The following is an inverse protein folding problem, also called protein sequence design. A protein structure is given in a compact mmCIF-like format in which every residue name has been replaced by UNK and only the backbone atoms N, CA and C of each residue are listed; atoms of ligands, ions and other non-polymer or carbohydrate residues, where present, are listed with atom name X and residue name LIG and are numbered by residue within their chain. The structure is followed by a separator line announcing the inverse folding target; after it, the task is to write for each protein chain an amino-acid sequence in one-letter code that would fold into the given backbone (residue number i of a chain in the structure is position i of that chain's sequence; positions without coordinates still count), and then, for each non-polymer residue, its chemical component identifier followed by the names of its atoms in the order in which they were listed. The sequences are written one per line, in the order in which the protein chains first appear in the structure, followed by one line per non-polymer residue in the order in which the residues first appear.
data_IF_876887607643
#
_entry.id   IF_876887607643
#
_cell.length_a   1.000
_cell.length_b   1.000
_cell.length_c   1.000
_cell.angle_alpha   90.00
_cell.angle_beta   90.00
_cell.angle_gamma   90.00
#
_symmetry.space_group_name_H-M   'P 1'
#
loop_
_entity.id
_entity.type
_entity.pdbx_description
1 polymer ?
#
# COMPACT_ATOMS: atom_id res chain seq x y z
N UNK A 1 11.62 31.83 -18.16
CA UNK A 1 11.57 30.71 -18.82
C UNK A 1 12.08 29.61 -18.01
N UNK A 2 11.14 28.48 -17.52
CA UNK A 2 11.22 27.28 -16.81
C UNK A 2 12.67 26.37 -16.66
N UNK A 3 13.34 26.65 -16.45
CA UNK A 3 14.33 24.82 -16.28
C UNK A 3 13.98 23.75 -16.57
N UNK A 4 13.89 22.65 -17.83
CA UNK A 4 13.50 21.52 -17.86
C UNK A 4 14.08 20.63 -16.77
N UNK A 5 12.75 19.95 -16.15
CA UNK A 5 12.76 18.96 -15.43
C UNK A 5 12.08 17.61 -15.31
N UNK A 6 12.92 16.83 -14.97
CA UNK A 6 12.28 15.16 -15.03
C UNK A 6 10.99 15.12 -14.70
N UNK A 7 10.13 14.05 -15.00
CA UNK A 7 9.02 13.43 -14.17
C UNK A 7 9.81 13.46 -12.68
N UNK A 8 10.18 12.81 -12.25
CA UNK A 8 10.70 12.76 -10.91
C UNK A 8 11.05 13.94 -9.95
N UNK A 9 11.83 14.61 -10.63
CA UNK A 9 11.77 16.13 -10.37
C UNK A 9 10.26 16.79 -9.86
N UNK A 10 9.43 16.84 -10.88
CA UNK A 10 8.23 17.11 -10.97
C UNK A 10 7.13 16.90 -10.35
N UNK A 11 7.46 15.64 -9.63
CA UNK A 11 6.26 14.91 -8.61
C UNK A 11 7.18 15.51 -7.27
N UNK A 12 8.68 15.15 -7.17
CA UNK A 12 9.20 15.51 -5.75
C UNK A 12 8.45 17.16 -5.55
N UNK A 13 8.93 17.91 -6.16
CA UNK A 13 8.57 19.31 -6.37
C UNK A 13 6.94 19.75 -5.60
N UNK A 14 6.30 18.63 -6.34
CA UNK A 14 4.84 19.05 -6.23
C UNK A 14 4.52 18.41 -4.68
N UNK A 15 4.98 17.51 -3.92
CA UNK A 15 5.08 16.90 -2.84
C UNK A 15 6.06 17.53 -1.68
N UNK A 16 6.68 17.96 -1.78
CA UNK A 16 7.54 18.66 -0.74
C UNK A 16 6.80 19.61 0.14
N UNK A 17 6.44 19.37 1.11
CA UNK A 17 6.09 20.80 2.63
C UNK A 17 7.04 21.01 2.91
N UNK A 18 7.82 20.95 3.12
CA UNK A 18 9.33 21.32 3.83
C UNK A 18 10.83 20.90 4.10
N UNK A 19 11.34 21.56 3.36
CA UNK A 19 13.19 21.28 3.89
C UNK A 19 13.71 21.72 4.83
N UNK A 20 14.24 20.92 5.63
CA UNK A 20 14.50 21.32 6.65
C UNK A 20 16.18 21.94 5.90
N UNK A 21 17.02 22.55 7.07
CA UNK A 21 18.54 23.40 6.73
C UNK A 21 19.63 22.03 6.26
N UNK A 22 19.57 20.89 7.02
CA UNK A 22 19.97 19.72 6.70
C UNK A 22 19.76 18.92 5.66
N UNK A 23 18.97 19.87 4.75
CA UNK A 23 18.12 18.74 3.39
C UNK A 23 17.45 17.98 3.53
N UNK A 24 17.06 17.75 4.49
CA UNK A 24 16.21 16.65 4.87
C UNK A 24 14.69 16.99 4.62
N UNK A 25 13.73 16.15 4.12
CA UNK A 25 12.64 17.09 3.18
C UNK A 25 11.29 15.72 4.01
N UNK A 26 10.39 16.89 4.20
CA UNK A 26 9.10 16.55 4.60
C UNK A 26 7.76 16.77 2.90
N UNK A 27 7.72 15.28 3.12
CA UNK A 27 6.74 14.81 1.80
C UNK A 27 5.46 14.91 2.01
N UNK A 28 4.50 15.52 1.69
CA UNK A 28 3.36 14.59 1.58
C UNK A 28 3.00 13.45 0.93
N UNK A 29 2.08 13.04 1.55
CA UNK A 29 1.64 11.69 0.94
C UNK A 29 0.25 11.30 0.61
N UNK A 30 0.03 11.64 -0.94
CA UNK A 30 -1.50 11.52 -1.13
C UNK A 30 -1.99 10.41 -1.28
N UNK A 31 -0.80 9.22 -1.86
CA UNK A 31 -2.01 7.90 -1.83
C UNK A 31 -0.76 7.29 -1.00
N UNK A 32 -1.49 6.08 -0.49
CA UNK A 32 -1.16 4.83 0.32
C UNK A 32 -1.58 3.73 0.04
N UNK A 33 -0.54 3.11 -0.84
CA UNK A 33 -0.54 1.47 -1.36
C UNK A 33 -0.63 0.84 -0.24
N UNK A 34 -0.66 -0.38 0.27
CA UNK A 34 -0.81 -1.18 1.44
C UNK A 34 -1.04 -2.58 1.48
N UNK A 35 -0.10 -3.47 1.21
CA UNK A 35 -0.22 -5.02 1.30
C UNK A 35 0.24 -5.45 2.37
N UNK A 36 -0.40 -7.23 2.24
CA UNK A 36 -0.29 -7.51 3.55
C UNK A 36 1.46 -8.30 4.39
N UNK A 37 2.22 -7.95 3.45
CA UNK A 37 3.94 -8.29 4.56
C UNK A 37 3.88 -7.52 5.65
N UNK A 38 4.03 -6.38 5.47
CA UNK A 38 4.14 -5.21 6.37
C UNK A 38 3.52 -4.50 7.16
N UNK A 39 2.33 -4.60 6.54
CA UNK A 39 1.49 -3.74 7.19
C UNK A 39 0.61 -4.25 8.50
N UNK A 40 0.77 -5.70 8.73
CA UNK A 40 0.38 -6.12 10.34
C UNK A 40 0.58 -5.55 11.24
N UNK A 41 2.21 -5.02 11.33
CA UNK A 41 3.01 -4.57 12.35
C UNK A 41 2.58 -2.97 12.48
N UNK A 42 2.15 -2.19 11.48
CA UNK A 42 1.96 -1.13 11.29
C UNK A 42 0.40 -0.87 11.59
N UNK A 43 -0.55 -1.89 11.30
CA UNK A 43 -1.90 -1.33 11.91
C UNK A 43 -1.71 -1.86 13.74
N UNK A 44 -1.03 -2.93 13.49
CA UNK A 44 -0.87 -3.03 15.72
C UNK A 44 -0.57 -2.05 16.20
N UNK A 45 0.63 -1.07 15.74
CA UNK A 45 0.95 -0.04 16.16
C UNK A 45 0.04 1.04 16.50
N UNK A 46 -0.59 1.45 15.74
CA UNK A 46 -1.59 2.22 15.36
C UNK A 46 -3.08 1.97 16.30
N UNK A 47 -3.06 0.55 16.81
CA UNK A 47 -4.11 0.06 17.87
C UNK A 47 -3.40 0.63 19.16
N UNK A 48 -2.59 -0.10 19.43
CA UNK A 48 -1.43 0.18 20.62
C UNK A 48 -1.33 1.49 21.00
N UNK A 49 -1.09 2.60 20.16
CA UNK A 49 -1.29 3.41 20.05
C UNK A 49 -2.71 4.41 20.46
N UNK A 50 -3.39 3.58 20.05
CA UNK A 50 -4.76 4.28 19.96
C UNK A 50 -5.26 5.22 19.03
N UNK A 51 -4.50 5.14 17.97
CA UNK A 51 -4.40 5.93 16.77
C UNK A 51 -5.26 5.33 15.40
N UNK A 52 -5.88 6.09 14.24
CA UNK A 52 -6.29 5.68 13.60
C UNK A 52 -5.92 6.14 12.41
N UNK A 53 -6.00 5.42 10.79
CA UNK A 53 -5.66 5.85 9.83
C UNK A 53 -5.86 7.01 9.68
N UNK A 54 -4.81 8.27 9.22
CA UNK A 54 -5.20 9.26 9.13
C UNK A 54 -5.95 9.62 7.52
N UNK A 55 -6.01 8.93 6.93
CA UNK A 55 -6.69 9.06 5.70
C UNK A 55 -7.09 7.88 4.76
N UNK A 56 -7.95 7.48 5.59
CA UNK A 56 -8.18 6.14 4.87
C UNK A 56 -9.03 6.09 3.22
N UNK A 57 -9.71 7.43 2.90
CA UNK A 57 -9.81 7.26 1.63
C UNK A 57 -8.73 7.88 0.67
N UNK A 58 -7.81 7.94 1.12
CA UNK A 58 -6.64 7.93 0.22
C UNK A 58 -5.63 6.56 0.40
N UNK A 59 -5.95 5.84 0.99
CA UNK A 59 -5.17 4.67 2.05
C UNK A 59 -5.86 2.94 0.52
N UNK A 60 -5.43 2.05 0.27
CA UNK A 60 -5.83 1.37 -0.45
C UNK A 60 -5.02 0.11 -0.05
N UNK A 61 -5.73 -0.98 0.07
CA UNK A 61 -5.16 -1.92 1.20
C UNK A 61 -5.24 -3.37 0.00
N UNK A 62 -4.54 -4.24 -0.97
CA UNK A 62 -4.49 -5.16 -1.41
C UNK A 62 -3.61 -6.31 -0.95
N UNK A 63 -3.94 -7.58 -1.30
CA UNK A 63 -3.28 -8.83 -0.88
C UNK A 63 -2.52 -8.84 -2.27
N UNK A 64 -0.88 -8.49 -2.27
CA UNK A 64 -0.08 -8.54 -3.39
C UNK A 64 1.09 -9.88 -3.52
N UNK A 65 1.77 -10.11 -2.15
CA UNK A 65 3.02 -11.06 -2.24
C UNK A 65 2.59 -11.85 -1.73
N UNK A 66 1.51 -12.51 -0.88
CA UNK A 66 1.08 -13.82 -0.29
C UNK A 66 0.06 -14.34 -1.04
N UNK A 67 -0.34 -14.22 -2.34
CA UNK A 67 -1.37 -14.77 -2.87
C UNK A 67 -1.25 -15.83 -4.12
N UNK A 68 -1.70 -16.70 -4.43
CA UNK A 68 -1.32 -17.63 -5.65
C UNK A 68 -1.77 -16.84 -6.95
N UNK A 69 -1.17 -17.49 -8.15
CA UNK A 69 -1.09 -16.72 -9.15
C UNK A 69 -2.17 -17.93 -10.22
N UNK A 70 -2.34 -18.77 -9.73
CA UNK A 70 -2.88 -19.74 -10.47
C UNK A 70 -4.50 -19.73 -10.82
N UNK A 71 -4.99 -19.77 -11.38
CA UNK A 71 -6.35 -19.75 -12.19
C UNK A 71 -7.10 -19.82 -10.89
N UNK A 72 -7.30 -20.83 -10.45
CA UNK A 72 -7.85 -21.38 -9.26
C UNK A 72 -7.99 -20.71 -7.53
N UNK A 73 -7.02 -19.72 -8.09
CA UNK A 73 -6.59 -18.84 -6.41
C UNK A 73 -7.91 -18.12 -5.89
N UNK A 74 -9.18 -18.00 -6.33
CA UNK A 74 -9.74 -18.01 -5.12
C UNK A 74 -10.48 -19.20 -4.20
N UNK A 75 -10.02 -20.90 -4.52
CA UNK A 75 -10.02 -21.34 -3.55
C UNK A 75 -9.46 -21.45 -2.16
N UNK A 76 -8.74 -20.38 -2.06
CA UNK A 76 -7.89 -20.62 -1.26
C UNK A 76 -6.28 -20.09 -0.87
N UNK A 77 -5.62 -19.88 0.16
CA UNK A 77 -4.09 -20.08 0.74
C UNK A 77 -3.85 -21.36 1.00
N UNK A 78 -2.92 -21.92 0.28
CA UNK A 78 -2.73 -23.19 1.47
C UNK A 78 -1.27 -23.33 2.29
N UNK A 79 -0.41 -22.02 2.18
CA UNK A 79 -0.09 -21.78 2.97
C UNK A 79 -0.22 -21.32 4.23
N UNK A 80 -0.26 -21.78 5.56
CA UNK A 80 -0.51 -20.73 6.51
C UNK A 80 -0.13 -19.73 7.18
N UNK A 81 1.13 -19.31 7.29
CA UNK A 81 2.04 -17.88 7.38
C UNK A 81 1.23 -16.78 6.24
N UNK A 82 0.75 -17.55 5.07
CA UNK A 82 0.49 -16.24 3.65
C UNK A 82 -1.18 -15.95 4.64
N UNK A 83 -1.92 -17.05 4.63
CA UNK A 83 -3.24 -17.28 4.66
C UNK A 83 -3.55 -16.05 6.08
N UNK A 84 -2.83 -15.75 6.94
CA UNK A 84 -2.88 -15.32 8.45
C UNK A 84 -2.30 -14.42 7.71
N UNK A 85 -1.76 -13.56 6.90
CA UNK A 85 -1.27 -12.28 6.67
C UNK A 85 -2.41 -11.39 5.83
N UNK A 86 -2.45 -12.67 4.65
CA UNK A 86 -3.69 -12.17 4.02
C UNK A 86 -5.26 -11.68 4.60
N UNK A 87 -5.58 -12.62 5.66
CA UNK A 87 -6.89 -12.40 6.52
C UNK A 87 -6.16 -11.46 7.25
N UNK A 88 -5.16 -10.69 8.07
CA UNK A 88 -5.18 -9.76 8.87
C UNK A 88 -5.07 -8.92 8.41
N UNK A 89 -4.42 -8.53 7.06
CA UNK A 89 -4.68 -7.61 6.08
C UNK A 89 -6.65 -6.87 5.49
N UNK A 90 -7.16 -8.07 5.67
CA UNK A 90 -8.77 -7.75 5.12
C UNK A 90 -8.66 -7.08 6.42
N UNK A 91 -9.02 -7.79 7.86
CA UNK A 91 -9.86 -6.83 9.19
C UNK A 91 -9.05 -6.13 9.43
N UNK A 92 -7.89 -5.62 9.19
CA UNK A 92 -7.50 -4.42 9.32
C UNK A 92 -7.67 -3.10 8.59
N UNK A 93 -8.00 -3.56 7.64
CA UNK A 93 -8.80 -2.92 6.56
C UNK A 93 -10.12 -2.71 6.75
N UNK A 94 -11.08 -3.17 7.17
CA UNK A 94 -12.30 -3.01 7.78
C UNK A 94 -12.15 -2.35 9.13
N UNK A 95 -11.11 -2.76 9.99
CA UNK A 95 -11.16 -2.03 11.56
C UNK A 95 -10.99 -0.93 11.15
N UNK A 96 -9.94 -0.08 9.97
CA UNK A 96 -9.75 1.56 10.22
C UNK A 96 -10.32 1.96 8.84
N UNK A 97 -11.06 1.50 8.35
CA UNK A 97 -11.62 2.11 7.29
C UNK A 97 -11.16 2.40 6.08
N UNK A 98 -10.03 1.28 5.52
CA UNK A 98 -9.49 1.19 4.34
C UNK A 98 -10.20 1.03 3.19
N UNK A 99 -9.84 1.19 2.38
CA UNK A 99 -10.38 0.18 0.50
C UNK A 99 -9.56 -0.55 0.88
N UNK A 100 -10.27 -1.81 0.26
CA UNK A 100 -9.37 -2.78 0.36
C UNK A 100 -10.33 -4.00 -0.87
N UNK A 101 -9.13 -4.15 -1.71
CA UNK A 101 -9.44 -5.14 -3.05
C UNK A 101 -9.17 -6.64 -2.40
N UNK A 102 -9.51 -7.38 -2.22
CA UNK A 102 -9.76 -9.01 -2.06
C UNK A 102 -8.98 -9.47 -3.39
N UNK A 103 -8.22 -10.74 -3.45
CA UNK A 103 -7.86 -11.71 -4.33
C UNK A 103 -8.21 -11.72 -5.16
N UNK A 104 -10.04 -12.09 -4.81
CA UNK A 104 -10.47 -12.01 -6.58
C UNK A 104 -10.95 -10.64 -6.83
N UNK A 105 -10.18 -9.69 -6.68
CA UNK A 105 -10.67 -8.38 -7.73
C UNK A 105 -9.18 -8.31 -8.79
N UNK A 106 -9.28 -9.34 -9.87
CA UNK A 106 -8.00 -9.45 -10.60
C UNK A 106 -7.40 -8.24 -11.16
N UNK A 107 -8.90 -7.18 -11.83
CA UNK A 107 -8.51 -5.98 -12.72
C UNK A 107 -7.61 -4.84 -11.51
N UNK A 108 -8.07 -4.80 -10.41
CA UNK A 108 -7.17 -3.97 -9.71
C UNK A 108 -5.73 -4.53 -8.90
N UNK A 109 -6.09 -5.97 -8.60
CA UNK A 109 -4.39 -6.22 -8.24
C UNK A 109 -3.51 -6.59 -8.84
N UNK A 110 -3.84 -7.24 -10.29
CA UNK A 110 -2.94 -7.78 -11.29
C UNK A 110 -2.68 -6.25 -12.34
N UNK A 111 -3.39 -5.66 -13.12
CA UNK A 111 -3.57 -4.77 -14.05
C UNK A 111 -3.44 -3.69 -13.86
N UNK A 112 -3.70 -2.78 -12.15
CA UNK A 112 -3.39 -1.73 -11.50
C UNK A 112 -2.65 -1.07 -11.16
N UNK A 113 -2.81 -2.47 -10.09
CA UNK A 113 -1.49 -2.19 -9.08
C UNK A 113 -0.04 -2.75 -9.78
N UNK A 114 -0.07 -4.64 -9.62
CA UNK A 114 1.08 -5.15 -9.78
C UNK A 114 1.60 -5.08 -11.54
N UNK A 115 1.51 -5.04 -11.77
CA UNK A 115 1.90 -3.94 -13.51
C UNK A 115 2.27 -2.76 -13.29
N UNK A 116 2.34 -2.07 -12.57
CA UNK A 116 3.30 -1.03 -12.41
C UNK A 116 4.79 -0.89 -11.57
N UNK A 117 4.50 -2.56 -10.85
CA UNK A 117 5.70 -2.73 -10.22
C UNK A 117 7.14 -3.01 -11.46
N UNK A 118 8.36 -1.92 -11.34
CA UNK A 118 9.41 -2.08 -11.72
C UNK A 118 10.39 -2.87 -11.14
N UNK A 119 10.47 -3.39 -9.60
CA UNK A 119 10.90 -4.00 -8.83
C UNK A 119 11.64 -5.60 -9.69
N UNK A 120 12.71 -5.99 -9.90
CA UNK A 120 12.82 -7.57 -9.23
C UNK A 120 13.08 -7.59 -7.83
N UNK A 121 11.72 -8.53 -7.27
CA UNK A 121 12.61 -8.66 -6.49
C UNK A 121 12.92 -10.09 -6.23
#
# INVERSE_FOLDING_TARGET
MTTPKTLYDKIWDAHVAHEADDGTCLLYIDRHLVHEVTSPQAFEGLRLAGRSVRAPEKTIAVPDHNVPTTIDRESGIDNEESRIQVEALDKNARDFGVHYYPVSDIPVSYTHLRAHETMAH
#
